data_IF_878606637687
#
_entry.id   IF_878606637687
#
_cell.length_a   1.000
_cell.length_b   1.000
_cell.length_c   1.000
_cell.angle_alpha   90.00
_cell.angle_beta   90.00
_cell.angle_gamma   90.00
#
_symmetry.space_group_name_H-M   'P 1'
#
loop_
_entity.id
_entity.type
_entity.pdbx_description
1 polymer ?
#
# COMPACT_ATOMS: atom_id res chain seq x y z
N UNK A 1 17.83 -6.55 2.59
CA UNK A 1 16.82 -7.35 3.04
C UNK A 1 16.38 -6.72 4.26
N UNK A 2 14.92 -7.18 4.90
CA UNK A 2 14.65 -6.35 6.42
C UNK A 2 14.83 -6.54 7.63
N UNK A 3 16.03 -7.77 7.85
CA UNK A 3 16.40 -7.53 9.31
C UNK A 3 17.53 -6.85 9.65
N UNK A 4 18.16 -6.30 8.76
CA UNK A 4 19.26 -5.29 9.04
C UNK A 4 18.70 -3.73 9.68
N UNK A 5 17.35 -4.05 9.22
CA UNK A 5 16.71 -2.45 9.79
C UNK A 5 15.62 -2.16 10.79
N UNK A 6 14.85 -3.77 11.24
CA UNK A 6 14.10 -4.23 12.25
C UNK A 6 15.08 -3.72 13.35
N UNK A 7 16.74 -4.56 13.41
CA UNK A 7 17.75 -4.85 14.38
C UNK A 7 16.64 -5.62 16.06
N UNK A 8 15.81 -5.49 16.70
CA UNK A 8 14.97 -5.99 17.61
C UNK A 8 13.63 -6.82 17.03
N UNK A 9 13.15 -7.78 18.03
CA UNK A 9 12.21 -8.76 17.57
C UNK A 9 11.04 -7.71 17.62
N UNK A 10 10.91 -6.89 18.41
CA UNK A 10 9.88 -5.85 18.76
C UNK A 10 9.69 -5.05 17.10
N UNK A 11 10.22 -4.88 16.36
CA UNK A 11 10.92 -4.32 15.47
C UNK A 11 10.48 -4.81 14.28
N UNK A 12 10.62 -6.23 14.28
CA UNK A 12 9.91 -6.90 13.27
C UNK A 12 8.29 -7.81 13.85
N UNK A 13 7.94 -7.49 15.05
CA UNK A 13 6.94 -7.97 15.27
C UNK A 13 5.56 -6.40 14.76
N UNK A 14 6.82 -5.59 14.39
CA UNK A 14 5.73 -4.04 13.79
C UNK A 14 5.66 -4.46 12.10
N UNK A 15 6.47 -5.19 11.94
CA UNK A 15 6.46 -5.68 10.22
C UNK A 15 5.10 -7.01 9.93
N UNK A 16 5.47 -7.75 11.33
CA UNK A 16 4.56 -9.26 10.94
C UNK A 16 2.92 -8.73 11.28
N UNK A 17 3.05 -7.81 12.19
CA UNK A 17 1.67 -7.16 12.86
C UNK A 17 1.24 -6.53 11.71
N UNK A 18 1.99 -5.55 10.60
CA UNK A 18 1.10 -5.06 9.68
C UNK A 18 0.97 -5.62 8.49
N UNK A 19 1.70 -7.25 8.38
CA UNK A 19 1.32 -7.57 7.38
C UNK A 19 -0.01 -8.85 7.86
N UNK A 20 -0.49 -9.21 9.00
CA UNK A 20 -1.48 -9.90 9.70
C UNK A 20 -2.63 -8.89 9.41
N UNK A 21 -2.42 -7.70 9.58
CA UNK A 21 -3.22 -6.90 9.58
C UNK A 21 -3.85 -6.40 8.28
N UNK A 22 -3.24 -6.69 7.03
CA UNK A 22 -3.25 -6.55 5.56
C UNK A 22 -4.37 -7.72 5.67
N UNK A 23 -4.08 -9.19 5.97
CA UNK A 23 -5.08 -10.52 6.08
C UNK A 23 -6.27 -10.25 6.19
N UNK A 24 -6.44 -9.60 7.69
CA UNK A 24 -7.38 -9.43 8.93
C UNK A 24 -8.39 -8.09 8.04
N UNK A 25 -7.99 -7.06 7.34
CA UNK A 25 -8.53 -6.17 6.64
C UNK A 25 -9.33 -7.02 5.81
N UNK A 26 -8.29 -7.88 4.57
CA UNK A 26 -8.59 -7.98 3.05
C UNK A 26 -8.25 -7.35 2.35
N UNK A 27 -7.13 -6.39 2.44
CA UNK A 27 -6.91 -5.43 1.55
C UNK A 27 -6.62 -5.75 -0.10
N UNK A 28 -6.17 -7.08 -0.20
CA UNK A 28 -5.96 -7.74 -1.04
C UNK A 28 -6.95 -8.12 -1.97
N UNK A 29 -7.98 -8.71 -1.60
CA UNK A 29 -9.57 -8.75 -2.00
C UNK A 29 -9.62 -7.75 -2.70
N UNK A 30 -9.84 -6.24 -1.55
CA UNK A 30 -10.54 -5.36 -1.91
C UNK A 30 -9.78 -4.46 -3.11
N UNK A 31 -8.13 -4.43 -3.20
CA UNK A 31 -8.07 -3.96 -4.06
C UNK A 31 -8.13 -4.78 -5.67
N UNK A 32 -8.34 -6.24 -5.76
CA UNK A 32 -8.45 -6.73 -6.67
C UNK A 32 -10.28 -6.06 -7.51
N UNK A 33 -10.92 -5.95 -6.34
CA UNK A 33 -12.70 -5.76 -6.70
C UNK A 33 -12.37 -4.31 -7.15
N UNK A 34 -11.92 -3.27 -6.54
CA UNK A 34 -11.42 -2.25 -7.12
C UNK A 34 -10.93 -2.00 -8.64
N UNK A 35 -9.53 -2.95 -9.25
CA UNK A 35 -9.46 -3.26 -10.42
C UNK A 35 -10.30 -3.45 -10.87
N UNK A 36 -11.26 -4.14 -11.22
CA UNK A 36 -12.25 -5.22 -11.66
C UNK A 36 -13.00 -4.00 -12.01
N UNK A 37 -13.80 -2.98 -10.84
CA UNK A 37 -14.86 -2.28 -10.95
C UNK A 37 -14.17 -1.04 -11.93
N UNK A 38 -12.74 -0.23 -11.81
CA UNK A 38 -12.15 1.09 -12.75
C UNK A 38 -12.09 -0.17 -14.44
N UNK A 39 -12.19 -1.69 -14.05
CA UNK A 39 -11.71 -1.93 -15.55
C UNK A 39 -13.07 -1.80 -16.58
N UNK A 40 -13.88 -2.76 -15.52
CA UNK A 40 -15.08 -2.71 -16.08
C UNK A 40 -15.93 -1.40 -16.55
N UNK A 41 -16.03 -0.63 -15.50
CA UNK A 41 -16.06 0.72 -15.74
C UNK A 41 -15.88 1.58 -17.18
N UNK A 42 -13.97 1.38 -16.86
CA UNK A 42 -13.64 2.02 -18.54
C UNK A 42 -13.95 1.18 -19.35
N UNK A 43 -14.25 0.07 -19.55
CA UNK A 43 -14.60 -0.62 -20.76
C UNK A 43 -16.33 -0.39 -21.32
N UNK A 44 -16.99 0.62 -20.31
CA UNK A 44 -18.66 0.59 -20.55
C UNK A 44 -18.49 2.05 -20.75
N UNK A 45 -17.69 2.90 -20.60
CA UNK A 45 -17.22 4.06 -21.36
C UNK A 45 -16.88 4.34 -22.45
N UNK A 46 -15.64 3.26 -22.81
CA UNK A 46 -14.72 3.32 -23.93
C UNK A 46 -15.95 2.75 -25.22
N UNK A 47 -16.88 1.49 -25.48
CA UNK A 47 -17.91 1.17 -25.87
C UNK A 47 -18.88 2.36 -26.39
N UNK A 48 -18.80 3.60 -25.85
CA UNK A 48 -20.08 4.37 -25.71
C UNK A 48 -19.15 5.37 -26.95
N UNK A 49 -17.73 5.43 -26.89
CA UNK A 49 -17.05 6.20 -27.40
C UNK A 49 -16.69 5.70 -28.72
N UNK A 50 -16.70 4.55 -29.30
CA UNK A 50 -15.89 4.02 -30.26
C UNK A 50 -14.93 3.72 -30.53
N UNK A 51 -14.42 3.43 -31.79
CA UNK A 51 -13.38 2.58 -32.07
C UNK A 51 -12.40 3.87 -32.49
N UNK A 52 -12.49 5.00 -32.42
CA UNK A 52 -11.38 6.23 -32.96
C UNK A 52 -10.16 6.24 -32.18
N UNK A 53 -9.12 7.12 -32.89
CA UNK A 53 -7.69 6.75 -32.15
C UNK A 53 -8.01 8.29 -30.84
N UNK A 54 -9.01 8.89 -30.59
CA UNK A 54 -9.52 9.68 -29.75
C UNK A 54 -10.23 9.05 -28.96
N UNK A 55 -10.50 7.55 -28.64
CA UNK A 55 -11.26 7.14 -27.88
C UNK A 55 -10.42 6.60 -27.34
N UNK A 56 -9.38 5.93 -28.14
CA UNK A 56 -8.10 4.89 -27.50
C UNK A 56 -7.17 5.62 -26.74
N UNK A 57 -6.62 7.50 -27.11
CA UNK A 57 -6.20 8.16 -25.68
C UNK A 57 -7.15 8.36 -24.88
N UNK A 58 -8.35 8.56 -25.23
CA UNK A 58 -9.45 8.63 -23.91
C UNK A 58 -9.09 7.47 -22.39
N UNK A 59 -8.63 6.11 -23.44
CA UNK A 59 -8.81 4.72 -22.73
C UNK A 59 -7.24 4.64 -21.72
N UNK A 60 -6.29 5.24 -22.26
CA UNK A 60 -5.36 5.38 -22.12
C UNK A 60 -5.34 6.14 -20.64
N UNK A 61 -5.29 7.73 -20.93
CA UNK A 61 -5.60 8.76 -20.26
C UNK A 61 -6.57 7.91 -18.87
N UNK A 62 -7.55 7.84 -19.07
CA UNK A 62 -8.36 6.95 -18.22
C UNK A 62 -7.65 6.21 -17.31
N UNK A 63 -7.21 5.51 -18.08
CA UNK A 63 -6.65 4.02 -17.01
C UNK A 63 -5.52 5.16 -16.36
N UNK A 64 -4.35 5.65 -16.78
CA UNK A 64 -3.47 6.70 -15.78
C UNK A 64 -4.07 7.49 -14.77
N UNK A 65 -5.25 7.85 -15.10
CA UNK A 65 -5.94 8.49 -14.18
C UNK A 65 -6.57 8.19 -12.91
N UNK A 66 -7.07 7.07 -13.41
CA UNK A 66 -7.56 5.91 -12.31
C UNK A 66 -6.37 5.55 -11.21
N UNK A 67 -5.49 4.93 -12.00
CA UNK A 67 -4.17 4.32 -11.31
C UNK A 67 -3.75 5.54 -10.50
N UNK A 68 -3.34 6.57 -11.01
CA UNK A 68 -3.05 7.78 -10.28
C UNK A 68 -3.58 8.54 -8.97
N UNK A 69 -4.88 8.94 -9.48
CA UNK A 69 -5.70 9.08 -8.73
C UNK A 69 -7.02 9.08 -7.89
N UNK A 70 -7.08 7.76 -8.08
CA UNK A 70 -8.30 6.65 -7.17
C UNK A 70 -7.02 5.29 -6.48
N UNK A 71 -6.39 4.53 -7.57
CA UNK A 71 -5.55 3.39 -7.07
C UNK A 71 -4.48 3.58 -6.10
N UNK A 72 -3.67 4.71 -6.13
CA UNK A 72 -2.45 4.95 -5.37
C UNK A 72 -2.98 5.41 -4.33
N UNK A 73 -4.01 6.41 -4.23
CA UNK A 73 -4.32 7.03 -2.64
C UNK A 73 -5.31 6.17 -1.95
N UNK A 74 -6.00 5.07 -2.89
CA UNK A 74 -6.53 4.18 -1.80
C UNK A 74 -5.45 3.11 -1.24
N UNK A 75 -4.42 2.40 -2.21
CA UNK A 75 -3.36 2.07 -1.47
C UNK A 75 -3.06 2.29 -0.14
N UNK A 76 -2.61 3.99 -0.14
CA UNK A 76 -2.09 4.43 0.92
C UNK A 76 -3.11 4.41 2.21
N UNK A 77 -4.34 4.78 2.12
CA UNK A 77 -5.48 4.01 3.19
C UNK A 77 -5.28 2.89 3.86
N UNK A 78 -4.83 1.88 2.75
CA UNK A 78 -5.09 0.77 3.41
C UNK A 78 -3.76 0.31 3.96
N UNK A 79 -2.43 1.23 4.06
CA UNK A 79 -1.26 0.78 4.40
C UNK A 79 -1.31 1.38 5.86
N UNK A 80 -2.28 3.05 6.07
CA UNK A 80 -2.61 3.30 7.44
C UNK A 80 -3.95 2.07 8.29
N UNK A 81 -4.28 1.55 7.43
CA UNK A 81 -5.03 1.09 8.39
C UNK A 81 -4.56 -0.31 8.78
N UNK A 82 -3.70 -0.93 7.72
CA UNK A 82 -2.71 -1.81 8.39
C UNK A 82 -1.82 -1.79 9.79
N UNK A 83 -1.14 -0.37 9.56
CA UNK A 83 -0.30 0.29 10.22
C UNK A 83 -1.29 0.07 11.65
N UNK A 84 -2.54 0.50 12.05
CA UNK A 84 -3.31 0.51 13.33
C UNK A 84 -3.86 -0.37 13.43
N UNK A 85 -4.36 -1.32 12.82
CA UNK A 85 -4.69 -2.61 13.49
C UNK A 85 -3.41 -3.47 13.75
N UNK A 86 -2.21 -3.14 12.66
CA UNK A 86 -1.23 -3.85 12.99
C UNK A 86 -0.56 -3.61 14.81
N UNK A 87 -0.64 -2.44 14.76
CA UNK A 87 -0.18 -2.17 16.36
C UNK A 87 -1.30 -2.57 17.33
N UNK A 88 -2.24 -2.65 17.43
CA UNK A 88 -3.17 -3.24 17.58
C UNK A 88 -2.94 -5.13 18.33
N UNK A 89 -2.60 -5.25 16.84
CA UNK A 89 -2.13 -7.02 17.00
C UNK A 89 -0.87 -7.33 17.68
N UNK A 90 -0.15 -6.26 17.67
CA UNK A 90 1.16 -6.29 18.11
C UNK A 90 1.44 -6.22 19.69
N UNK A 91 0.60 -5.09 20.10
CA UNK A 91 -0.40 -4.78 21.64
C UNK A 91 -0.81 -6.17 22.06
N UNK A 92 -1.66 -6.84 21.33
CA UNK A 92 -2.26 -8.31 21.79
C UNK A 92 -1.39 -8.98 22.54
N UNK A 93 -0.20 -9.47 21.28
CA UNK A 93 1.01 -10.47 21.05
C UNK A 93 1.68 -9.73 22.28
N UNK A 94 1.67 -8.80 23.16
CA UNK A 94 2.26 -8.42 24.28
C UNK A 94 3.55 -7.60 23.79
N UNK A 95 3.85 -7.05 22.20
CA UNK A 95 5.08 -6.28 22.45
C UNK A 95 4.51 -4.75 22.34
N UNK A 96 5.25 -3.93 23.00
CA UNK A 96 5.31 -2.69 22.83
C UNK A 96 5.09 -2.07 21.57
N UNK A 97 3.94 -1.50 21.11
CA UNK A 97 3.39 -0.73 19.98
C UNK A 97 4.75 0.68 19.49
N UNK A 98 5.09 1.34 20.35
CA UNK A 98 5.80 2.25 20.60
C UNK A 98 7.26 2.41 19.82
N UNK A 99 7.52 1.00 19.55
CA UNK A 99 8.83 0.47 18.49
C UNK A 99 8.70 0.63 17.02
N UNK A 100 7.12 1.12 16.83
CA UNK A 100 6.96 1.50 15.56
C UNK A 100 7.65 2.83 14.36
N UNK A 101 7.28 3.31 15.76
CA UNK A 101 8.11 5.18 15.35
C UNK A 101 9.60 4.84 15.02
N UNK A 102 10.48 4.51 15.84
CA UNK A 102 11.75 4.58 15.74
C UNK A 102 12.30 3.61 14.72
N UNK A 103 11.40 2.46 14.32
CA UNK A 103 11.40 1.38 13.05
C UNK A 103 11.01 1.86 11.90
N UNK A 104 9.98 2.79 11.69
CA UNK A 104 9.65 3.58 10.32
C UNK A 104 10.68 4.84 10.34
N UNK A 105 11.49 5.08 10.94
CA UNK A 105 12.58 6.52 11.23
C UNK A 105 13.52 5.54 10.27
N UNK A 106 13.79 4.71 11.07
CA UNK A 106 15.07 3.78 10.07
C UNK A 106 14.74 3.15 9.03
N UNK A 107 13.65 2.90 8.58
CA UNK A 107 13.17 2.37 7.44
C UNK A 107 13.45 4.02 6.27
N UNK A 108 12.60 5.13 6.41
CA UNK A 108 12.88 6.26 6.09
C UNK A 108 14.20 6.40 5.86
N UNK A 109 15.19 6.39 6.81
CA UNK A 109 16.17 6.69 6.16
C UNK A 109 17.29 5.76 5.69
N UNK A 110 16.83 4.64 5.71
CA UNK A 110 17.48 3.49 4.58
C UNK A 110 17.27 3.69 2.95
N UNK A 111 16.23 4.43 2.91
CA UNK A 111 15.93 4.96 1.56
C UNK A 111 16.53 6.41 1.23
N UNK A 112 17.57 6.73 1.60
CA UNK A 112 18.46 8.21 1.38
C UNK A 112 19.32 8.09 0.71
N UNK A 113 20.02 7.16 0.61
CA UNK A 113 21.59 6.48 0.42
C UNK A 113 21.33 5.41 -1.10
N UNK A 114 20.46 5.14 -1.43
CA UNK A 114 20.54 3.40 -2.20
C UNK A 114 18.82 3.61 -2.60
N UNK A 115 18.90 2.47 -3.60
CA UNK A 115 17.50 1.84 -3.73
C UNK A 115 17.02 1.57 -2.53
N UNK A 116 15.23 1.87 -2.89
CA UNK A 116 14.91 1.80 -0.79
C UNK A 116 14.72 -0.34 -1.03
N UNK A 117 14.57 -0.24 0.57
CA UNK A 117 14.21 -1.76 0.87
C UNK A 117 13.00 -2.47 0.01
N UNK A 118 13.32 -3.24 -0.31
CA UNK A 118 12.31 -4.49 -0.85
C UNK A 118 10.70 -4.04 -0.33
N UNK A 119 10.59 -4.10 0.79
CA UNK A 119 9.79 -3.73 1.97
C UNK A 119 8.41 -2.36 0.83
N UNK A 120 9.40 -0.88 1.09
CA UNK A 120 8.99 -0.09 0.90
C UNK A 120 8.22 0.21 -0.73
N UNK A 121 9.13 -1.40 -1.59
CA UNK A 121 8.47 -0.84 -3.09
C UNK A 121 6.86 -1.51 -3.06
N UNK A 122 6.67 -2.57 -1.96
CA UNK A 122 4.86 -3.23 -2.11
C UNK A 122 4.59 -1.83 -0.82
N UNK A 123 4.98 -2.17 0.02
CA UNK A 123 4.58 -0.68 1.44
C UNK A 123 5.35 0.68 1.24
N UNK A 124 4.55 1.15 0.71
CA UNK A 124 5.25 2.86 -0.19
C UNK A 124 5.04 3.57 1.66
N UNK A 125 6.36 4.29 2.50
CA UNK A 125 6.45 5.37 3.29
C UNK A 125 5.89 6.62 3.28
N UNK A 126 5.71 7.11 3.84
CA UNK A 126 5.34 8.98 4.30
C UNK A 126 5.46 9.26 5.55
N UNK A 127 5.95 10.74 5.53
CA UNK A 127 5.79 11.69 6.37
C UNK A 127 4.42 11.66 7.94
N UNK A 128 3.38 10.67 7.28
CA UNK A 128 1.95 10.52 8.12
C UNK A 128 2.24 9.00 8.85
N UNK A 129 2.66 8.33 8.54
CA UNK A 129 2.72 6.71 9.15
C UNK A 129 3.39 6.87 10.60
#
# INVERSE_FOLDING_TARGET
>A
GLLPVTQTEEALAVVVGHEVAHVIARHAQERISQQMALQYGGAVAGGLLGNSVGAQIGQQVFGLGAQFGVMMPYARKQEYEADEIGLIVMALAGYNPQAAVPFWTRMAQSSQGGAPPEFLSTHPTDEKR
#
